data_IF_968460648597
#
_entry.id   IF_968460648597
#
_cell.length_a   1.000
_cell.length_b   1.000
_cell.length_c   1.000
_cell.angle_alpha   90.00
_cell.angle_beta   90.00
_cell.angle_gamma   90.00
#
_symmetry.space_group_name_H-M   'P 1'
#
loop_
_entity.id
_entity.type
_entity.pdbx_description
1 polymer ?
#
# COMPACT_ATOMS: atom_id res chain seq x y z
N UNK A 1 23.38 20.47 -10.33
CA UNK A 1 22.83 20.74 -11.87
C UNK A 1 21.29 19.90 -11.73
N UNK A 2 20.26 20.77 -11.91
CA UNK A 2 18.98 19.90 -12.20
C UNK A 2 19.23 20.00 -13.59
N UNK A 3 19.71 18.90 -14.20
CA UNK A 3 18.43 18.43 -15.51
C UNK A 3 17.21 18.56 -15.42
N UNK A 4 16.84 19.23 -16.72
CA UNK A 4 15.77 19.72 -17.32
C UNK A 4 14.85 17.96 -16.97
N UNK A 5 13.42 18.23 -15.69
CA UNK A 5 12.91 16.86 -15.88
C UNK A 5 12.55 16.17 -17.38
N UNK A 6 12.50 15.05 -17.64
CA UNK A 6 12.11 14.70 -19.23
C UNK A 6 10.87 15.04 -19.30
N UNK A 7 10.36 14.89 -20.09
CA UNK A 7 8.69 15.25 -20.62
C UNK A 7 7.97 13.79 -20.34
N UNK A 8 7.47 14.06 -19.43
CA UNK A 8 6.59 12.82 -19.06
C UNK A 8 5.95 11.70 -20.07
N UNK A 9 5.49 12.65 -21.21
CA UNK A 9 4.73 11.56 -22.35
C UNK A 9 6.10 10.69 -22.59
N UNK A 10 7.37 11.55 -22.67
CA UNK A 10 8.66 10.61 -23.39
C UNK A 10 8.82 9.30 -22.56
N UNK A 11 8.45 9.43 -21.35
CA UNK A 11 9.00 8.80 -20.51
C UNK A 11 7.78 7.64 -20.37
N UNK A 12 6.97 7.46 -21.00
CA UNK A 12 5.68 6.32 -20.99
C UNK A 12 5.25 5.47 -22.03
N UNK A 13 6.33 4.00 -21.14
CA UNK A 13 5.76 3.11 -22.42
C UNK A 13 4.63 2.42 -22.00
N UNK A 14 3.79 1.65 -23.42
CA UNK A 14 2.54 1.65 -23.63
C UNK A 14 2.49 0.26 -23.15
N UNK A 15 3.80 -0.69 -23.47
CA UNK A 15 3.87 -2.37 -23.43
C UNK A 15 4.92 -2.94 -22.87
N UNK A 16 5.23 -4.15 -22.09
CA UNK A 16 5.79 -4.44 -20.92
C UNK A 16 6.89 -5.07 -22.12
N UNK A 17 8.17 -4.69 -22.68
CA UNK A 17 9.20 -5.12 -23.53
C UNK A 17 9.90 -6.57 -22.85
N UNK A 18 10.34 -7.36 -23.56
CA UNK A 18 10.97 -8.68 -23.11
C UNK A 18 12.42 -7.93 -23.05
N UNK A 19 13.14 -8.74 -21.64
CA UNK A 19 14.17 -8.26 -21.46
C UNK A 19 15.15 -9.38 -21.69
N UNK A 20 16.15 -8.96 -22.11
CA UNK A 20 17.37 -9.73 -22.76
C UNK A 20 17.82 -10.75 -21.87
N UNK A 21 17.56 -11.83 -22.69
CA UNK A 21 18.33 -13.55 -21.63
C UNK A 21 18.81 -13.30 -20.69
N UNK A 22 19.76 -12.72 -20.57
CA UNK A 22 20.96 -12.66 -19.46
C UNK A 22 20.32 -11.56 -18.36
N UNK A 23 19.35 -10.89 -18.89
CA UNK A 23 19.23 -9.97 -17.37
C UNK A 23 17.62 -11.01 -16.98
N UNK A 24 17.11 -11.61 -17.62
CA UNK A 24 16.53 -12.87 -17.22
C UNK A 24 16.29 -13.68 -16.39
N UNK A 25 17.82 -14.33 -16.52
CA UNK A 25 18.32 -15.09 -15.67
C UNK A 25 18.85 -14.37 -14.70
N UNK A 26 19.83 -13.33 -14.62
CA UNK A 26 20.31 -12.46 -13.47
C UNK A 26 18.83 -11.95 -12.52
N UNK A 27 17.89 -11.40 -13.11
CA UNK A 27 16.57 -11.56 -12.55
C UNK A 27 16.23 -12.50 -11.69
N UNK A 28 15.89 -13.94 -12.53
CA UNK A 28 15.36 -15.08 -11.87
C UNK A 28 16.09 -15.36 -10.57
N UNK A 29 17.97 -15.49 -10.71
CA UNK A 29 18.57 -15.71 -9.68
C UNK A 29 18.76 -14.81 -8.56
N UNK A 30 17.97 -13.62 -8.80
CA UNK A 30 18.04 -12.96 -7.43
C UNK A 30 16.65 -12.88 -6.48
N UNK A 31 15.32 -13.04 -7.56
CA UNK A 31 14.04 -13.16 -7.07
C UNK A 31 13.96 -14.25 -6.36
N UNK A 32 14.49 -15.36 -6.43
CA UNK A 32 14.60 -16.82 -5.56
C UNK A 32 15.72 -16.92 -4.91
N UNK A 33 16.30 -15.67 -4.60
CA UNK A 33 17.54 -15.92 -3.34
C UNK A 33 16.35 -14.91 -2.35
N UNK A 34 15.68 -13.82 -3.22
CA UNK A 34 15.14 -13.37 -2.32
C UNK A 34 14.23 -13.69 -1.73
N UNK A 35 13.19 -14.54 -2.05
CA UNK A 35 12.37 -15.58 -2.13
C UNK A 35 12.42 -16.59 -0.61
N UNK A 36 14.27 -17.33 -1.10
CA UNK A 36 14.24 -17.71 -0.29
C UNK A 36 15.00 -17.27 1.32
N UNK A 37 15.41 -16.30 1.29
CA UNK A 37 15.69 -15.42 2.08
C UNK A 37 14.90 -14.77 3.03
N UNK A 38 13.70 -14.45 2.44
CA UNK A 38 12.70 -14.04 3.11
C UNK A 38 11.99 -15.26 3.73
N UNK A 39 11.67 -16.27 3.33
CA UNK A 39 11.30 -17.47 3.92
C UNK A 39 12.17 -18.13 4.93
N UNK A 40 13.45 -17.82 5.03
CA UNK A 40 14.03 -18.35 6.25
C UNK A 40 13.82 -17.54 7.46
N UNK A 41 14.43 -15.93 6.75
CA UNK A 41 13.83 -14.91 7.78
C UNK A 41 12.54 -15.20 8.55
N UNK A 42 11.31 -15.80 8.17
CA UNK A 42 10.00 -15.66 8.39
C UNK A 42 9.99 -17.17 9.61
N UNK A 43 10.97 -18.35 9.07
CA UNK A 43 11.21 -19.22 9.74
C UNK A 43 11.77 -18.55 11.60
N UNK A 44 12.79 -18.28 11.39
CA UNK A 44 13.81 -17.54 12.42
C UNK A 44 12.53 -16.96 13.05
N UNK A 45 12.06 -15.68 12.69
CA UNK A 45 11.23 -15.07 13.56
C UNK A 45 9.76 -15.67 14.01
N UNK A 46 9.33 -16.91 13.59
CA UNK A 46 8.15 -17.85 13.73
C UNK A 46 9.04 -18.61 14.95
N UNK A 47 10.33 -18.78 15.32
CA UNK A 47 11.18 -19.78 16.28
C UNK A 47 10.95 -18.72 17.33
N UNK A 48 11.55 -17.54 17.20
CA UNK A 48 12.05 -16.31 18.05
C UNK A 48 10.69 -15.86 18.95
N UNK A 49 9.72 -15.94 17.62
CA UNK A 49 8.14 -15.49 18.74
C UNK A 49 7.56 -16.61 19.51
N UNK A 50 7.94 -17.98 19.08
CA UNK A 50 7.81 -19.20 20.25
C UNK A 50 8.08 -19.17 21.28
N UNK A 51 9.48 -18.86 21.42
CA UNK A 51 10.79 -19.00 22.04
C UNK A 51 10.61 -18.08 23.08
N UNK A 52 10.36 -16.69 22.52
CA UNK A 52 10.52 -14.83 23.53
C UNK A 52 9.34 -15.63 24.50
N UNK A 53 8.09 -15.56 24.87
CA UNK A 53 6.92 -15.82 25.13
C UNK A 53 6.37 -14.41 24.82
N UNK A 54 6.93 -13.70 23.69
CA UNK A 54 6.68 -12.27 23.34
C UNK A 54 5.62 -12.12 21.89
N UNK A 55 4.27 -12.48 22.73
CA UNK A 55 3.68 -11.80 21.94
C UNK A 55 3.59 -10.62 20.96
N UNK A 56 3.96 -10.89 19.65
CA UNK A 56 3.66 -10.08 18.89
C UNK A 56 2.00 -9.95 18.81
N UNK A 57 1.40 -9.28 19.50
CA UNK A 57 -0.26 -9.71 19.31
C UNK A 57 -0.62 -10.54 18.67
N UNK A 58 -1.21 -11.64 18.47
CA UNK A 58 -1.24 -12.64 17.64
C UNK A 58 -2.77 -11.85 17.21
N UNK A 59 -3.22 -12.59 15.45
CA UNK A 59 -4.79 -12.67 15.40
C UNK A 59 -5.62 -13.38 15.99
N UNK A 60 -6.91 -13.10 16.63
CA UNK A 60 -7.77 -13.72 16.97
C UNK A 60 -7.82 -15.55 16.37
N UNK A 61 -7.73 -14.90 14.74
CA UNK A 61 -7.73 -16.35 14.47
C UNK A 61 -7.49 -15.81 13.04
N UNK A 62 -6.66 -17.38 12.32
CA UNK A 62 -6.22 -17.59 10.75
C UNK A 62 -7.12 -18.54 10.23
N UNK A 63 -7.68 -17.88 9.04
CA UNK A 63 -8.74 -18.53 8.15
C UNK A 63 -8.81 -18.97 6.93
N UNK A 64 -8.98 -20.00 6.47
CA UNK A 64 -8.58 -20.58 5.26
C UNK A 64 -10.51 -20.98 4.29
N UNK A 65 -10.37 -20.26 3.62
CA UNK A 65 -11.45 -20.43 2.43
C UNK A 65 -11.39 -21.74 1.22
N UNK A 66 -12.45 -22.36 0.74
CA UNK A 66 -12.61 -23.18 -0.32
C UNK A 66 -11.95 -23.01 -1.29
N UNK A 67 -12.26 -21.14 -1.65
CA UNK A 67 -12.12 -20.53 -2.60
C UNK A 67 -10.43 -20.83 -2.93
N UNK A 68 -9.33 -20.53 -1.91
CA UNK A 68 -8.68 -19.95 -1.29
C UNK A 68 -7.50 -20.75 -0.50
N UNK A 69 -7.41 -22.03 -0.30
CA UNK A 69 -7.17 -22.56 0.86
C UNK A 69 -5.58 -22.64 0.90
N UNK A 70 -5.22 -22.38 0.49
CA UNK A 70 -3.30 -21.77 0.83
C UNK A 70 -3.37 -20.37 1.04
N UNK A 71 -4.36 -18.88 1.06
CA UNK A 71 -4.17 -18.07 1.75
C UNK A 71 -4.55 -17.41 2.73
N UNK A 72 -4.32 -18.16 3.82
CA UNK A 72 -5.16 -17.91 5.10
C UNK A 72 -5.20 -16.59 5.24
N UNK A 73 -6.42 -15.50 5.90
CA UNK A 73 -6.73 -14.55 6.17
C UNK A 73 -6.41 -14.39 7.74
N UNK A 74 -6.17 -13.27 8.11
CA UNK A 74 -5.59 -13.49 9.74
C UNK A 74 -6.75 -12.51 10.12
N UNK A 75 -7.67 -12.64 11.27
CA UNK A 75 -8.46 -11.62 11.68
C UNK A 75 -8.36 -11.07 13.03
N UNK A 76 -8.50 -9.83 13.19
CA UNK A 76 -8.10 -8.96 14.68
C UNK A 76 -9.34 -8.16 14.82
N UNK A 77 -10.35 -8.94 15.81
CA UNK A 77 -11.07 -8.78 16.50
C UNK A 77 -11.03 -7.60 17.47
N UNK A 78 -11.61 -6.32 17.30
CA UNK A 78 -11.08 -5.44 18.49
C UNK A 78 -11.78 -5.63 19.96
N UNK A 79 -11.06 -5.37 21.15
CA UNK A 79 -11.31 -5.34 22.59
C UNK A 79 -12.29 -5.18 23.23
N UNK A 80 -12.99 -4.25 22.31
CA UNK A 80 -14.46 -3.51 22.64
C UNK A 80 -15.59 -4.36 22.09
N UNK A 81 -14.98 -5.56 21.24
CA UNK A 81 -16.22 -6.51 20.64
C UNK A 81 -16.98 -6.97 21.99
N UNK A 82 -18.54 -6.72 21.36
CA UNK A 82 -19.75 -7.55 22.02
C UNK A 82 -20.11 -8.54 21.59
N UNK A 83 -20.80 -9.42 21.63
CA UNK A 83 -21.90 -10.67 20.84
C UNK A 83 -22.59 -9.79 20.12
N UNK A 84 -23.46 -10.16 18.84
CA UNK A 84 -24.46 -9.27 18.42
C UNK A 84 -24.13 -7.77 17.84
N UNK A 85 -23.14 -7.26 17.83
CA UNK A 85 -22.58 -5.80 17.31
C UNK A 85 -22.02 -6.30 15.41
N UNK A 86 -21.97 -5.83 14.67
CA UNK A 86 -21.71 -5.86 13.30
C UNK A 86 -20.79 -4.24 13.57
N UNK A 87 -19.82 -4.67 12.56
CA UNK A 87 -18.67 -3.86 12.98
C UNK A 87 -18.18 -3.47 11.78
N UNK A 88 -17.94 -1.99 11.60
CA UNK A 88 -17.04 -1.68 10.51
C UNK A 88 -15.93 -2.45 10.42
N UNK A 89 -15.67 -2.85 9.13
CA UNK A 89 -14.55 -3.39 8.45
C UNK A 89 -13.34 -3.33 7.81
N UNK A 90 -12.17 -3.25 8.04
CA UNK A 90 -11.41 -3.15 7.07
C UNK A 90 -10.49 -4.03 6.72
N UNK A 91 -10.10 -4.12 5.55
CA UNK A 91 -9.65 -5.53 5.01
C UNK A 91 -8.11 -4.37 4.73
N UNK A 92 -6.96 -5.50 4.97
CA UNK A 92 -5.34 -4.36 4.91
C UNK A 92 -4.84 -5.85 3.54
N UNK A 93 -3.97 -5.28 2.90
CA UNK A 93 -3.57 -5.98 2.32
C UNK A 93 -1.61 -5.68 1.93
N UNK A 94 -0.65 -6.58 2.36
CA UNK A 94 0.65 -6.53 2.70
C UNK A 94 1.81 -6.03 1.44
N UNK A 95 2.50 -5.24 1.91
CA UNK A 95 3.52 -4.65 1.16
C UNK A 95 4.33 -6.15 0.17
N UNK A 96 5.39 -5.84 -0.70
CA UNK A 96 6.46 -7.35 -0.78
C UNK A 96 6.66 -7.01 -1.92
N UNK A 97 6.71 -6.07 -3.48
CA UNK A 97 6.76 -5.58 -4.12
C UNK A 97 6.29 -7.00 -5.50
N UNK A 98 4.86 -7.50 -5.06
CA UNK A 98 4.00 -8.70 -5.47
C UNK A 98 4.86 -9.80 -5.41
N UNK A 99 6.28 -9.70 -5.03
CA UNK A 99 6.96 -10.97 -4.74
C UNK A 99 7.51 -11.45 -3.62
N UNK A 100 7.53 -11.10 -2.75
CA UNK A 100 7.80 -11.09 -1.60
C UNK A 100 6.87 -10.83 -0.36
N UNK A 101 6.93 -11.15 0.65
CA UNK A 101 6.08 -10.27 2.35
C UNK A 101 5.65 -11.54 2.39
N UNK A 102 4.87 -11.17 3.79
CA UNK A 102 3.55 -11.78 4.62
C UNK A 102 2.82 -11.09 5.42
N UNK A 103 1.36 -11.41 5.47
CA UNK A 103 0.11 -10.10 6.08
C UNK A 103 0.73 -10.43 7.75
N UNK A 104 1.34 -11.19 8.05
CA UNK A 104 2.51 -11.70 9.39
C UNK A 104 2.94 -10.12 9.54
N UNK A 105 3.59 -9.80 8.73
CA UNK A 105 4.66 -8.23 8.79
C UNK A 105 3.52 -7.04 9.16
N UNK A 106 2.52 -7.14 9.21
CA UNK A 106 1.56 -5.91 9.52
C UNK A 106 0.53 -6.08 10.73
N UNK A 107 1.27 -7.11 11.25
CA UNK A 107 0.26 -7.93 12.53
C UNK A 107 -0.04 -6.88 13.60
N UNK A 108 1.21 -5.97 14.07
CA UNK A 108 1.28 -5.03 15.52
C UNK A 108 0.45 -3.62 14.61
N UNK A 109 0.82 -3.51 13.77
CA UNK A 109 -0.24 -2.51 12.62
C UNK A 109 -1.45 -2.83 12.60
N UNK A 110 -2.27 -4.07 12.33
CA UNK A 110 -3.50 -4.50 12.46
C UNK A 110 -4.12 -4.38 13.68
N UNK A 111 -3.60 -4.80 14.67
CA UNK A 111 -3.55 -5.37 15.77
C UNK A 111 -4.26 -3.94 16.64
N UNK A 112 -2.72 -2.97 16.32
CA UNK A 112 -3.36 -1.48 17.30
C UNK A 112 -4.41 -0.75 16.47
N UNK A 113 -4.69 -0.95 14.98
CA UNK A 113 -5.75 -0.48 14.83
C UNK A 113 -6.94 -0.80 15.39
N UNK A 114 -7.12 -2.47 14.80
CA UNK A 114 -8.40 -2.84 15.61
C UNK A 114 -8.57 -2.38 16.93
N UNK A 115 -7.75 -2.38 18.22
CA UNK A 115 -7.96 -2.36 19.34
C UNK A 115 -8.13 -0.97 19.87
N UNK A 116 -7.41 0.12 19.02
CA UNK A 116 -7.82 1.47 19.29
C UNK A 116 -8.90 2.21 18.57
N UNK A 117 -9.69 1.82 17.74
CA UNK A 117 -10.65 2.31 16.68
C UNK A 117 -11.87 1.39 16.98
N UNK A 118 -11.96 0.46 17.64
CA UNK A 118 -12.69 -0.82 17.32
C UNK A 118 -13.58 -1.09 16.13
N UNK A 119 -12.37 -1.41 15.27
CA UNK A 119 -12.96 -1.64 13.83
C UNK A 119 -12.43 -3.45 13.53
N UNK A 120 -12.97 -3.82 12.81
CA UNK A 120 -12.85 -5.74 13.02
C UNK A 120 -11.63 -5.39 11.44
N UNK A 121 -10.25 -6.07 11.68
CA UNK A 121 -9.10 -5.65 10.72
C UNK A 121 -9.23 -7.15 10.03
N UNK A 122 -9.47 -7.13 9.06
CA UNK A 122 -9.15 -8.63 8.23
C UNK A 122 -7.80 -8.58 7.27
N UNK A 123 -6.35 -9.03 7.47
CA UNK A 123 -5.57 -8.78 6.85
C UNK A 123 -5.32 -10.17 5.49
N UNK A 124 -5.41 -9.85 4.87
CA UNK A 124 -5.30 -10.59 3.39
C UNK A 124 -3.60 -10.88 2.72
N UNK A 125 -4.05 -12.60 2.55
CA UNK A 125 -2.73 -12.82 1.93
C UNK A 125 -3.22 -13.38 0.51
N UNK A 126 -1.57 -13.16 -0.40
CA UNK A 126 -2.02 -12.94 -2.15
C UNK A 126 -1.51 -14.04 -2.36
N UNK A 127 -1.20 -14.46 -3.60
CA UNK A 127 0.03 -15.18 -4.29
C UNK A 127 1.03 -14.58 -4.61
N UNK A 128 2.48 -14.77 -4.81
CA UNK A 128 3.57 -14.72 -5.23
C UNK A 128 4.06 -14.51 -6.07
N UNK A 129 4.39 -13.36 -7.33
CA UNK A 129 5.34 -13.60 -8.50
C UNK A 129 6.45 -14.32 -8.21
N UNK A 130 7.25 -14.63 -9.02
CA UNK A 130 6.69 -15.05 -10.64
C UNK A 130 6.27 -16.08 -10.62
N UNK A 131 6.15 -17.15 -9.74
CA UNK A 131 4.87 -18.19 -10.35
C UNK A 131 3.40 -18.06 -10.36
N UNK A 132 3.16 -16.65 -9.80
CA UNK A 132 1.72 -15.87 -10.22
C UNK A 132 2.06 -14.61 -10.83
N UNK A 133 1.95 -14.66 -12.03
CA UNK A 133 2.42 -12.89 -12.11
C UNK A 133 1.00 -12.37 -12.54
N UNK A 134 0.62 -10.57 -12.53
CA UNK A 134 -0.19 -9.85 -13.00
C UNK A 134 -1.19 -10.84 -14.58
N UNK A 135 -2.68 -10.91 -13.68
CA UNK A 135 -2.92 -10.67 -12.88
C UNK A 135 -3.74 -11.35 -11.66
N UNK A 136 -3.01 -12.19 -11.13
CA UNK A 136 -3.40 -13.53 -10.16
C UNK A 136 -4.14 -12.83 -8.92
N UNK A 137 -3.33 -12.25 -8.21
CA UNK A 137 -3.17 -11.98 -7.17
C UNK A 137 -4.43 -10.75 -6.59
N UNK A 138 -4.56 -10.04 -7.76
CA UNK A 138 -6.17 -9.17 -7.74
C UNK A 138 -7.29 -10.11 -7.69
N UNK A 139 -7.49 -10.65 -8.56
CA UNK A 139 -8.95 -12.18 -8.30
C UNK A 139 -8.28 -12.80 -7.27
N UNK A 140 -7.31 -13.38 -6.68
CA UNK A 140 -7.32 -13.94 -6.00
C UNK A 140 -8.07 -13.39 -4.46
N UNK A 141 -7.22 -11.98 -4.45
CA UNK A 141 -8.14 -11.04 -3.33
C UNK A 141 -9.21 -10.95 -3.24
N UNK A 142 -10.29 -10.77 -4.37
CA UNK A 142 -11.62 -10.83 -4.65
C UNK A 142 -12.12 -11.72 -4.43
N UNK A 143 -11.99 -12.90 -4.66
CA UNK A 143 -12.65 -14.10 -3.53
C UNK A 143 -12.12 -14.29 -2.28
N UNK A 144 -11.07 -13.84 -1.88
CA UNK A 144 -10.68 -13.69 -0.54
C UNK A 144 -12.21 -12.68 0.45
N UNK A 145 -12.21 -11.74 -0.51
CA UNK A 145 -12.64 -10.51 0.06
C UNK A 145 -14.12 -11.04 0.05
N UNK A 146 -14.69 -11.64 -0.62
CA UNK A 146 -16.01 -11.91 -1.09
C UNK A 146 -16.56 -13.39 0.04
N UNK A 147 -15.70 -13.90 -0.05
CA UNK A 147 -15.39 -15.45 0.90
C UNK A 147 -15.54 -14.45 2.48
N UNK A 148 -15.28 -13.83 2.95
CA UNK A 148 -15.14 -13.09 4.02
C UNK A 148 -15.99 -12.28 4.87
N UNK A 149 -16.61 -11.41 3.52
CA UNK A 149 -18.32 -10.89 3.46
C UNK A 149 -19.22 -12.32 3.35
N UNK A 150 -18.98 -13.00 3.23
CA UNK A 150 -20.00 -14.37 2.97
C UNK A 150 -19.86 -14.83 4.67
N UNK A 151 -18.76 -15.25 5.22
CA UNK A 151 -18.38 -15.71 6.50
C UNK A 151 -19.95 -14.93 7.81
N UNK A 152 -20.57 -15.84 7.76
CA UNK A 152 -21.51 -15.25 9.12
C UNK A 152 -21.10 -15.66 10.02
N UNK A 153 -20.05 -16.14 10.42
CA UNK A 153 -19.26 -15.97 12.02
C UNK A 153 -18.51 -14.50 11.87
N UNK A 154 -18.31 -13.86 10.75
CA UNK A 154 -17.54 -12.51 11.02
C UNK A 154 -18.02 -11.82 11.36
N UNK A 155 -18.69 -10.96 12.29
CA UNK A 155 -19.55 -9.71 12.46
C UNK A 155 -19.03 -8.17 11.38
N UNK A 156 -19.05 -8.46 10.32
CA UNK A 156 -19.16 -7.83 9.33
C UNK A 156 -20.26 -6.76 9.20
N UNK A 157 -20.41 -5.67 9.22
CA UNK A 157 -21.22 -4.59 8.76
C UNK A 157 -20.54 -4.15 7.43
N UNK A 158 -21.70 -4.74 6.07
CA UNK A 158 -21.32 -5.38 5.06
C UNK A 158 -21.59 -3.51 4.18
N UNK A 159 -22.09 -2.86 5.25
CA UNK A 159 -22.09 -0.77 4.77
C UNK A 159 -21.04 -0.38 4.91
N UNK A 160 -20.10 -1.30 5.77
CA UNK A 160 -19.23 0.14 5.79
C UNK A 160 -18.00 -1.21 6.08
N UNK A 161 -17.34 -1.56 4.56
CA UNK A 161 -16.14 -1.89 4.49
C UNK A 161 -15.08 -0.85 3.51
N UNK A 162 -14.11 -1.13 4.05
CA UNK A 162 -12.70 0.33 3.20
C UNK A 162 -11.54 -1.49 3.54
N UNK A 163 -11.13 -1.24 2.54
CA UNK A 163 -9.35 -1.81 1.95
C UNK A 163 -8.01 -0.87 2.45
N UNK A 164 -6.91 -1.30 2.93
CA UNK A 164 -5.81 -0.47 3.27
C UNK A 164 -4.84 -1.50 2.25
N UNK A 165 -3.54 -0.35 1.59
CA UNK A 165 -2.93 -1.58 1.39
C UNK A 165 -1.75 -0.46 1.40
N UNK A 166 -0.66 -1.51 1.17
CA UNK A 166 1.08 -0.64 1.66
C UNK A 166 2.28 -1.16 0.25
N UNK A 167 2.81 -0.42 -0.36
CA UNK A 167 3.11 -0.39 -1.44
C UNK A 167 2.56 -1.30 -2.50
N UNK A 168 3.12 -2.28 -3.26
CA UNK A 168 2.48 -3.17 -3.93
C UNK A 168 1.05 -3.45 -3.25
N UNK A 169 0.90 -3.82 -2.19
CA UNK A 169 -0.42 -3.52 -1.39
C UNK A 169 -1.67 -2.99 -1.69
N UNK A 170 -1.01 -1.77 -1.80
CA UNK A 170 -1.75 -0.23 -2.11
C UNK A 170 -2.02 -0.32 -3.43
N UNK A 171 -1.23 -0.80 -4.42
CA UNK A 171 -2.01 -1.17 -5.63
C UNK A 171 -2.70 -2.11 -6.14
N UNK A 172 -2.95 -3.12 -5.17
CA UNK A 172 -3.78 -4.44 -5.09
C UNK A 172 -5.39 -4.04 -4.43
N UNK A 173 -4.76 -2.89 -3.59
CA UNK A 173 -6.38 -2.38 -2.81
C UNK A 173 -7.05 -1.77 -3.84
N UNK A 174 -6.55 -0.81 -4.29
CA UNK A 174 -6.65 0.08 -6.03
C UNK A 174 -7.11 -0.71 -6.78
N UNK A 175 -6.61 -1.66 -7.14
CA UNK A 175 -7.17 -2.40 -8.55
C UNK A 175 -8.38 -3.76 -8.06
N UNK A 176 -8.10 -4.13 -7.00
CA UNK A 176 -9.11 -5.00 -6.26
C UNK A 176 -10.67 -4.38 -6.23
N UNK A 177 -10.54 -3.19 -5.52
CA UNK A 177 -11.26 -2.38 -5.55
C UNK A 177 -12.45 -1.84 -6.60
N UNK A 178 -11.72 -1.98 -8.17
CA UNK A 178 -12.12 -1.76 -9.54
C UNK A 178 -13.15 -2.55 -9.60
N UNK A 179 -12.95 -3.77 -9.11
CA UNK A 179 -13.47 -4.99 -10.26
C UNK A 179 -15.05 -5.08 -10.16
N UNK A 180 -15.78 -5.35 -11.03
CA UNK A 180 -17.32 -5.46 -10.68
C UNK A 180 -18.11 -5.74 -9.72
N UNK A 181 -17.54 -7.28 -9.02
CA UNK A 181 -18.14 -7.74 -7.91
C UNK A 181 -17.55 -6.20 -6.40
N UNK A 182 -16.80 -5.72 -7.08
CA UNK A 182 -16.45 -4.61 -5.85
C UNK A 182 -17.14 -3.36 -5.92
N UNK A 183 -16.89 -2.75 -7.54
CA UNK A 183 -17.45 -1.31 -7.42
C UNK A 183 -18.64 -1.24 -7.78
N UNK A 184 -19.86 -2.28 -7.81
CA UNK A 184 -21.21 -2.57 -8.12
C UNK A 184 -21.54 -2.32 -9.44
N UNK A 185 -20.41 -2.61 -10.46
CA UNK A 185 -20.94 -2.66 -11.49
C UNK A 185 -21.63 -4.17 -12.27
N UNK A 186 -21.44 -4.89 -11.24
CA UNK A 186 -21.95 -6.59 -11.82
C UNK A 186 -22.79 -6.71 -10.75
N UNK A 187 -23.40 -6.31 -9.71
CA UNK A 187 -24.55 -6.58 -9.06
C UNK A 187 -25.11 -5.46 -8.82
N UNK A 188 -24.64 -4.00 -9.24
CA UNK A 188 -25.81 -3.24 -8.52
C UNK A 188 -25.36 -2.80 -6.80
N UNK A 189 -24.33 -3.44 -6.37
CA UNK A 189 -23.60 -3.77 -5.08
C UNK A 189 -22.12 -3.40 -4.59
N UNK A 190 -22.13 -1.96 -4.65
CA UNK A 190 -20.53 -1.57 -4.06
C UNK A 190 -20.11 -2.06 -2.67
N UNK A 191 -19.34 -3.41 -2.51
CA UNK A 191 -18.65 -3.94 -0.89
C UNK A 191 -17.39 -2.82 -0.43
N UNK A 192 -16.82 -2.53 -1.68
CA UNK A 192 -15.92 -1.43 -0.96
C UNK A 192 -16.64 -0.32 -0.96
N UNK A 193 -16.62 1.17 0.29
CA UNK A 193 -16.78 1.95 0.35
C UNK A 193 -15.38 2.99 0.07
N UNK A 194 -13.97 2.77 0.64
CA UNK A 194 -13.00 3.53 0.95
C UNK A 194 -11.92 2.36 0.70
N UNK A 195 -10.81 3.36 0.00
CA UNK A 195 -9.33 3.03 0.41
C UNK A 195 -8.46 3.49 0.70
N UNK A 196 -7.66 2.88 1.28
CA UNK A 196 -6.10 3.67 1.71
C UNK A 196 -4.99 3.03 1.51
N UNK A 197 -4.31 3.69 0.52
CA UNK A 197 -3.18 3.52 -0.59
C UNK A 197 -1.97 4.03 0.28
N UNK A 198 -1.14 3.14 0.78
CA UNK A 198 0.51 3.85 1.36
C UNK A 198 1.20 3.86 0.68
N UNK A 199 1.86 4.54 0.13
CA UNK A 199 3.08 4.83 -0.98
C UNK A 199 3.19 3.76 -2.32
N UNK A 200 2.24 3.53 -2.56
CA UNK A 200 1.48 2.89 -4.15
C UNK A 200 2.74 3.32 -5.31
N UNK A 201 3.50 2.29 -5.91
CA UNK A 201 2.75 1.90 -7.51
C UNK A 201 1.63 2.20 -8.07
N UNK A 202 1.36 3.15 -8.55
CA UNK A 202 -0.12 3.42 -9.02
C UNK A 202 0.38 3.76 -10.84
N UNK A 203 1.59 3.72 -11.28
CA UNK A 203 1.84 3.62 -12.90
C UNK A 203 3.08 2.93 -13.33
N UNK A 204 2.33 1.47 -13.59
CA UNK A 204 3.64 1.44 -14.23
C UNK A 204 4.57 1.25 -15.53
N UNK A 205 3.70 2.76 -16.26
CA UNK A 205 4.42 3.01 -17.50
C UNK A 205 4.77 3.70 -17.55
N UNK A 206 5.35 4.24 -16.56
CA UNK A 206 6.45 5.51 -16.39
C UNK A 206 7.93 4.93 -16.37
N UNK A 207 8.82 5.44 -17.18
CA UNK A 207 10.25 5.03 -16.65
C UNK A 207 10.49 5.71 -15.18
N UNK A 208 11.17 4.94 -14.61
CA UNK A 208 11.99 4.68 -13.40
C UNK A 208 13.08 6.23 -13.27
N UNK A 209 13.98 6.32 -13.99
CA UNK A 209 14.54 7.76 -14.14
C UNK A 209 13.64 9.14 -14.35
N UNK A 210 12.85 9.02 -15.22
CA UNK A 210 12.04 9.91 -14.27
C UNK A 210 11.05 9.97 -13.21
N UNK A 211 10.37 8.98 -12.79
CA UNK A 211 10.22 9.07 -11.13
C UNK A 211 11.05 9.52 -10.08
N UNK A 212 11.97 9.42 -10.52
CA UNK A 212 13.24 9.67 -9.51
C UNK A 212 13.27 11.17 -9.09
N UNK A 213 13.22 12.09 -10.46
CA UNK A 213 13.30 13.20 -10.75
C UNK A 213 12.03 14.01 -9.62
N UNK A 214 10.91 13.03 -9.53
CA UNK A 214 9.67 14.05 -9.14
C UNK A 214 9.92 13.54 -7.39
N UNK A 215 10.71 13.06 -6.81
CA UNK A 215 10.88 13.42 -4.98
C UNK A 215 11.66 13.99 -4.80
N UNK A 216 12.08 14.07 -3.80
CA UNK A 216 13.28 15.10 -2.90
C UNK A 216 14.25 14.55 -2.44
N UNK A 217 15.41 14.99 -2.69
CA UNK A 217 16.68 14.90 -1.91
C UNK A 217 17.50 15.89 -1.39
N UNK A 218 17.36 15.67 0.02
CA UNK A 218 17.55 16.31 1.23
C UNK A 218 19.17 15.45 2.10
N UNK A 219 20.48 15.87 1.65
CA UNK A 219 21.54 15.39 1.88
C UNK A 219 22.02 16.04 2.98
N UNK A 220 21.10 17.38 3.82
CA UNK A 220 21.31 17.69 5.37
C UNK A 220 20.61 16.65 6.48
N UNK A 221 19.89 15.87 5.92
CA UNK A 221 19.12 14.89 7.27
C UNK A 221 20.00 13.99 7.51
N UNK A 222 21.14 13.91 6.76
CA UNK A 222 22.13 11.99 6.97
C UNK A 222 21.71 11.05 7.05
N UNK A 223 22.68 9.91 6.67
CA UNK A 223 21.99 8.76 6.95
C UNK A 223 21.66 8.24 6.17
N UNK A 224 20.59 7.32 5.86
CA UNK A 224 20.26 6.14 4.89
C UNK A 224 19.38 7.66 3.68
N UNK A 225 18.64 8.03 4.65
CA UNK A 225 17.79 9.16 3.76
C UNK A 225 18.10 10.31 2.76
N UNK A 226 19.27 10.57 3.31
CA UNK A 226 20.12 11.57 2.63
C UNK A 226 20.96 11.15 1.44
N UNK A 227 21.07 10.08 0.80
CA UNK A 227 21.70 9.20 0.10
C UNK A 227 21.28 9.67 -1.18
N UNK A 228 21.78 10.01 -2.66
CA UNK A 228 21.70 10.45 -3.53
C UNK A 228 21.14 9.63 -4.66
N UNK A 229 20.51 8.67 -3.75
CA UNK A 229 19.27 7.72 -5.01
C UNK A 229 18.66 7.13 -4.34
N UNK A 230 17.18 6.76 -4.75
CA UNK A 230 16.37 6.01 -4.58
C UNK A 230 16.86 4.69 -3.90
N UNK A 231 16.23 4.16 -3.17
CA UNK A 231 16.72 2.90 -2.34
C UNK A 231 15.94 1.31 -3.50
N UNK A 232 14.77 2.15 -3.62
CA UNK A 232 13.73 0.97 -4.42
C UNK A 232 14.33 1.08 -6.08
N UNK A 233 15.12 2.02 -6.81
CA UNK A 233 15.94 2.08 -8.26
C UNK A 233 16.23 0.90 -8.62
N UNK A 234 16.89 0.16 -6.89
CA UNK A 234 17.70 -1.50 -7.39
C UNK A 234 17.07 -2.19 -7.66
N UNK A 235 15.64 -2.33 -6.64
CA UNK A 235 14.76 -3.41 -6.82
C UNK A 235 13.61 -3.32 -7.85
N UNK A 236 13.15 -2.46 -7.81
CA UNK A 236 12.50 -2.47 -8.68
C UNK A 236 12.06 -2.81 -9.91
N UNK A 237 13.09 -2.86 -10.79
CA UNK A 237 13.13 -3.82 -12.34
C UNK A 237 13.17 -5.28 -11.88
N UNK A 238 13.32 -5.49 -10.77
CA UNK A 238 13.44 -6.81 -10.45
C UNK A 238 11.50 -7.89 -10.41
N UNK A 239 11.45 -6.68 -9.46
CA UNK A 239 9.88 -6.71 -8.90
C UNK A 239 9.12 -7.07 -10.42
N UNK A 240 9.31 -5.34 -11.30
CA UNK A 240 8.65 -5.54 -12.33
C UNK A 240 8.57 -6.79 -12.91
N UNK A 241 9.83 -7.44 -13.24
CA UNK A 241 9.99 -8.39 -14.08
C UNK A 241 9.38 -9.39 -14.12
N UNK A 242 9.35 -9.78 -12.42
CA UNK A 242 8.63 -10.75 -11.90
C UNK A 242 6.85 -11.19 -11.74
N UNK A 243 6.66 -9.31 -11.67
CA UNK A 243 4.97 -9.82 -11.49
C UNK A 243 4.54 -9.46 -13.05
N UNK A 244 4.56 -8.23 -13.84
CA UNK A 244 4.59 -8.22 -15.20
C UNK A 244 4.86 -8.83 -16.19
N UNK A 245 3.73 -9.59 -16.87
CA UNK A 245 3.79 -10.53 -18.16
C UNK A 245 5.06 -9.54 -19.66
N UNK A 246 5.05 -10.36 -20.22
CA UNK A 246 6.04 -9.56 -21.40
C UNK A 246 4.86 -9.04 -22.24
N UNK A 247 4.85 -8.39 -23.27
CA UNK A 247 3.55 -7.87 -24.10
C UNK A 247 2.43 -7.23 -23.17
N UNK A 248 2.48 -7.50 -21.26
CA UNK A 248 1.58 -6.82 -21.39
C UNK A 248 1.35 -5.06 -21.25
N UNK A 249 -0.13 -4.56 -21.27
CA UNK A 249 -0.37 -3.33 -21.51
C UNK A 249 -0.04 -2.76 -20.14
N UNK A 250 0.78 -1.62 -19.79
CA UNK A 250 1.42 -1.11 -19.15
C UNK A 250 0.06 0.09 -18.19
N UNK A 251 -0.60 0.35 -18.98
CA UNK A 251 -1.72 1.19 -18.92
C UNK A 251 -2.99 0.39 -18.65
N UNK A 252 -3.22 -0.76 -18.42
CA UNK A 252 -3.66 -1.55 -17.98
C UNK A 252 -4.72 -1.13 -16.61
N UNK A 253 -5.73 -0.76 -16.19
CA UNK A 253 -6.13 -0.26 -14.98
C UNK A 253 -6.27 -0.95 -13.85
N UNK A 254 -6.05 -2.69 -13.79
CA UNK A 254 -5.85 -2.89 -12.96
C UNK A 254 -4.67 -3.43 -12.62
N UNK A 255 -3.40 -2.86 -13.47
CA UNK A 255 -1.91 -2.95 -13.15
C UNK A 255 -1.61 -1.55 -12.52
N UNK A 256 -2.08 -0.55 -13.10
CA UNK A 256 -1.32 1.07 -13.00
C UNK A 256 -3.06 1.48 -12.73
N UNK A 257 -3.38 1.65 -11.58
CA UNK A 257 -4.58 2.12 -11.08
C UNK A 257 -5.29 4.10 -11.44
N UNK A 258 -3.93 4.06 -11.84
CA UNK A 258 -4.27 5.44 -12.18
C UNK A 258 -4.90 5.70 -13.86
N UNK A 259 -4.98 4.72 -14.48
CA UNK A 259 -5.67 4.56 -15.54
C UNK A 259 -7.29 4.60 -14.97
N UNK A 260 -7.67 3.45 -13.95
CA UNK A 260 -9.49 3.75 -13.83
C UNK A 260 -9.87 4.72 -13.98
N UNK A 261 -11.30 4.33 -14.52
CA UNK A 261 -11.62 5.28 -14.16
C UNK A 261 -12.47 5.70 -13.06
N UNK A 262 -12.87 7.08 -12.34
CA UNK A 262 -13.12 7.47 -11.02
C UNK A 262 -14.25 6.41 -10.44
N UNK A 263 -15.20 6.23 -11.54
CA UNK A 263 -16.94 5.32 -11.27
C UNK A 263 -16.45 4.06 -10.73
N UNK A 264 -15.23 3.50 -10.69
CA UNK A 264 -14.75 1.94 -10.98
C UNK A 264 -14.09 2.36 -9.27
N UNK A 265 -13.73 3.65 -9.05
CA UNK A 265 -12.88 3.41 -7.49
C UNK A 265 -13.86 3.64 -6.47
N UNK A 266 -13.77 3.26 -5.34
CA UNK A 266 -14.40 3.55 -4.24
C UNK A 266 -14.98 5.46 -4.41
N UNK A 267 -15.51 5.79 -3.92
CA UNK A 267 -15.81 7.30 -3.76
C UNK A 267 -14.77 8.11 -2.75
N UNK A 268 -14.08 7.15 -1.63
CA UNK A 268 -13.65 7.48 -0.85
C UNK A 268 -12.19 6.86 -1.08
N UNK A 269 -10.96 7.73 -1.02
CA UNK A 269 -9.58 7.45 -1.86
C UNK A 269 -8.94 8.28 -0.60
N UNK A 270 -7.85 7.86 -0.05
CA UNK A 270 -6.67 8.42 1.12
C UNK A 270 -5.54 7.62 0.24
N UNK A 271 -5.18 8.48 -0.42
CA UNK A 271 -3.31 8.23 -0.51
C UNK A 271 -2.11 9.32 0.24
N UNK A 272 -1.64 8.07 0.92
CA UNK A 272 -0.66 8.70 1.71
C UNK A 272 0.66 7.95 0.83
N UNK A 273 1.44 9.11 0.88
CA UNK A 273 2.97 9.08 0.10
C UNK A 273 4.53 9.42 0.66
N UNK A 274 5.52 8.68 0.80
CA UNK A 274 6.64 9.14 1.22
C UNK A 274 7.60 10.45 0.45
N UNK A 275 8.17 11.67 1.05
CA UNK A 275 8.35 12.72 0.53
C UNK A 275 9.71 12.20 -0.67
N UNK A 276 10.50 11.06 0.26
CA UNK A 276 11.89 10.91 -0.26
C UNK A 276 11.73 9.50 -0.85
N UNK A 277 10.74 9.18 -1.81
CA UNK A 277 10.53 7.61 -2.52
C UNK A 277 10.02 8.33 -3.94
N UNK A 278 10.72 7.89 -4.83
CA UNK A 278 10.46 7.25 -6.16
C UNK A 278 8.62 7.33 -6.95
N UNK A 279 8.08 6.70 -5.81
CA UNK A 279 6.64 6.55 -6.01
C UNK A 279 5.91 7.80 -5.55
N UNK A 280 6.08 9.03 -5.42
CA UNK A 280 5.67 10.04 -4.96
C UNK A 280 5.00 10.75 -6.14
N UNK A 281 5.82 10.70 -7.11
CA UNK A 281 4.48 11.55 -8.04
C UNK A 281 3.89 11.01 -8.56
N UNK A 282 3.89 9.91 -9.07
CA UNK A 282 2.78 9.03 -9.58
C UNK A 282 1.27 8.85 -8.37
N UNK A 283 1.58 8.43 -7.22
CA UNK A 283 0.71 8.81 -5.94
C UNK A 283 -0.01 10.22 -5.78
N UNK A 284 1.18 11.46 -6.50
CA UNK A 284 0.26 12.92 -6.08
C UNK A 284 -0.46 12.83 -7.73
N UNK A 285 -0.25 12.67 -9.05
CA UNK A 285 -0.68 12.71 -9.74
C UNK A 285 -2.22 12.45 -9.69
N UNK A 286 -2.07 10.65 -9.14
CA UNK A 286 -3.91 9.95 -9.10
C UNK A 286 -4.15 10.74 -8.06
N UNK A 287 -4.01 10.96 -6.88
CA UNK A 287 -4.73 11.37 -6.12
C UNK A 287 -5.66 13.18 -6.80
N UNK A 288 -4.42 13.98 -7.08
CA UNK A 288 -5.19 15.48 -7.73
C UNK A 288 -5.29 15.22 -8.70
N UNK A 289 -5.81 14.28 -9.77
CA UNK A 289 -6.45 14.11 -11.00
C UNK A 289 -8.09 13.26 -9.97
N UNK A 290 -7.65 12.91 -9.39
CA UNK A 290 -9.41 12.44 -8.38
C UNK A 290 -10.10 13.46 -8.05
N UNK A 291 -9.09 14.63 -7.26
CA UNK A 291 -9.93 15.59 -6.79
C UNK A 291 -9.77 16.71 -7.68
N UNK A 292 -9.30 16.70 -9.25
CA UNK A 292 -9.74 17.48 -10.24
C UNK A 292 -8.92 18.94 -9.93
N UNK A 293 -7.58 18.60 -9.11
CA UNK A 293 -6.50 19.42 -8.45
C UNK A 293 -5.31 19.67 -10.25
N UNK A 294 -4.92 20.79 -9.85
CA UNK A 294 -3.74 20.45 -11.25
C UNK A 294 -2.74 19.79 -10.39
N UNK A 295 -1.75 19.45 -11.45
CA UNK A 295 -0.93 18.60 -10.63
C UNK A 295 0.41 19.38 -11.70
N UNK A 296 1.24 19.45 -10.37
CA UNK A 296 2.78 20.71 -10.80
C UNK A 296 3.47 19.53 -11.33
N UNK A 297 4.37 20.09 -12.47
CA UNK A 297 5.75 19.03 -12.89
C UNK A 297 6.76 19.10 -12.38
N UNK A 298 6.74 19.90 -10.59
CA UNK A 298 7.97 19.83 -10.23
C UNK A 298 7.95 18.41 -8.94
N UNK A 299 9.00 18.11 -8.21
CA UNK A 299 9.36 17.28 -7.54
C UNK A 299 7.82 17.80 -6.23
N UNK A 300 7.71 16.46 -5.91
CA UNK A 300 6.68 16.63 -4.42
C UNK A 300 7.33 16.50 -2.91
N UNK A 301 6.76 17.73 -2.43
CA UNK A 301 7.11 18.17 -1.03
C UNK A 301 8.22 19.70 -1.63
N UNK A 302 8.82 19.94 -0.28
CA UNK A 302 9.99 20.68 -0.16
C UNK A 302 11.49 20.45 -0.10
N UNK A 303 12.05 21.40 -0.61
CA UNK A 303 13.95 20.93 -0.50
C UNK A 303 13.91 20.73 1.21
N UNK A 304 14.24 22.16 1.98
CA UNK A 304 14.13 22.06 3.33
C UNK A 304 13.57 20.72 4.21
N UNK A 305 14.30 20.01 4.91
CA UNK A 305 13.82 19.45 6.01
C UNK A 305 12.95 20.24 6.94
N UNK A 306 11.46 18.84 7.29
CA UNK A 306 10.41 19.08 8.35
C UNK A 306 10.96 18.81 9.32
N UNK A 307 9.55 19.29 10.06
CA UNK A 307 10.30 18.99 11.70
C UNK A 307 9.84 17.27 11.93
N UNK A 308 10.90 17.42 12.95
CA UNK A 308 11.37 15.64 13.46
C UNK A 308 9.97 15.10 14.14
N UNK A 309 9.61 14.20 13.80
CA UNK A 309 8.35 13.43 14.59
C UNK A 309 6.85 14.03 13.97
N UNK A 310 6.82 15.12 13.44
CA UNK A 310 5.36 15.71 13.08
C UNK A 310 5.16 15.59 11.73
N UNK A 311 4.10 15.04 11.54
CA UNK A 311 3.47 15.70 10.16
C UNK A 311 3.33 17.10 9.73
N UNK A 312 3.22 17.40 8.61
CA UNK A 312 2.98 19.16 7.93
C UNK A 312 1.49 19.08 7.25
N UNK A 313 0.44 19.47 8.60
CA UNK A 313 -1.17 19.11 7.63
C UNK A 313 -2.13 20.24 7.44
N UNK A 314 -1.21 21.46 7.65
CA UNK A 314 -1.74 22.97 7.23
C UNK A 314 -1.06 23.68 6.08
N UNK A 315 -0.17 22.71 4.97
CA UNK A 315 0.81 22.79 4.00
C UNK A 315 -0.11 21.89 3.04
N UNK A 316 -0.89 22.28 1.64
CA UNK A 316 -1.80 21.60 0.77
C UNK A 316 -0.58 20.28 -0.49
N UNK A 317 0.89 21.27 -0.14
CA UNK A 317 1.99 20.27 -0.66
C UNK A 317 1.57 18.90 0.38
N UNK A 318 1.67 18.64 1.38
CA UNK A 318 1.53 17.74 2.22
C UNK A 318 0.45 17.25 2.55
N UNK A 319 -0.66 18.15 2.87
CA UNK A 319 -2.05 17.55 3.10
C UNK A 319 -3.11 18.08 2.70
N UNK A 320 -3.93 17.99 2.08
CA UNK A 320 -5.09 18.03 1.49
C UNK A 320 -6.59 16.91 1.42
N UNK A 321 -7.78 17.61 1.76
CA UNK A 321 -8.71 16.89 0.76
C UNK A 321 -10.14 17.46 0.36
N UNK A 322 -10.35 16.79 -0.67
CA UNK A 322 -11.34 17.42 -0.98
C UNK A 322 -12.75 16.51 -0.89
N UNK A 323 -13.51 17.13 -0.48
CA UNK A 323 -14.68 16.39 -0.11
C UNK A 323 -15.97 17.09 -1.29
N UNK A 324 -16.84 16.10 -1.56
CA UNK A 324 -17.85 16.65 -2.44
C UNK A 324 -19.02 14.97 -2.41
N UNK A 325 -20.06 15.54 -1.35
CA UNK A 325 -21.11 14.93 -0.94
C UNK A 325 -20.63 13.87 -0.27
N UNK A 326 -20.84 12.15 -0.79
CA UNK A 326 -20.56 11.26 -0.28
C UNK A 326 -19.58 10.76 -1.13
N UNK A 327 -18.17 11.76 -1.50
CA UNK A 327 -16.97 11.44 -2.14
C UNK A 327 -15.88 12.15 -1.27
N UNK A 328 -15.02 11.75 -1.02
CA UNK A 328 -13.60 11.90 -0.03
C UNK A 328 -12.60 11.63 -0.63
N UNK A 329 -11.66 12.70 -1.46
CA UNK A 329 -10.23 12.55 -1.64
C UNK A 329 -8.88 13.30 -1.24
N UNK A 330 -8.45 12.39 -0.34
CA UNK A 330 -7.24 12.54 0.66
C UNK A 330 -5.94 12.61 0.21
N UNK A 331 -5.28 13.04 -0.18
CA UNK A 331 -3.90 13.08 0.42
C UNK A 331 -3.45 13.60 1.68
N UNK A 332 -2.18 12.66 1.95
CA UNK A 332 -0.84 12.74 2.81
C UNK A 332 0.95 12.43 2.59
N UNK A 333 1.34 13.15 2.09
CA UNK A 333 2.72 13.51 2.15
C UNK A 333 3.42 13.50 3.57
N UNK A 334 4.16 12.18 3.82
CA UNK A 334 5.11 12.24 4.67
C UNK A 334 6.00 12.49 4.94
N UNK A 335 6.30 13.75 5.45
CA UNK A 335 7.61 14.44 5.25
C UNK A 335 9.06 14.00 6.06
N UNK A 336 10.23 14.01 5.02
CA UNK A 336 11.50 13.54 5.29
C UNK A 336 11.92 11.88 5.68
N UNK A 337 10.47 11.09 4.95
CA UNK A 337 10.89 9.30 4.94
C UNK A 337 10.42 8.64 3.39
N UNK A 338 11.16 7.72 3.73
CA UNK A 338 11.73 7.05 2.99
C UNK A 338 10.39 5.67 2.21
N UNK A 339 10.34 5.07 1.25
CA UNK A 339 9.51 3.81 1.46
C UNK A 339 9.34 3.07 2.89
N UNK A 340 8.58 2.44 2.99
CA UNK A 340 7.76 1.19 4.18
C UNK A 340 8.56 2.58 5.48
N UNK A 341 8.13 3.59 5.55
CA UNK A 341 7.94 4.30 6.74
C UNK A 341 7.32 4.00 8.28
N UNK A 342 6.27 3.51 7.97
CA UNK A 342 5.54 2.65 8.77
C UNK A 342 5.92 1.42 9.95
N UNK A 343 6.95 0.60 8.96
CA UNK A 343 8.10 -0.56 9.24
C UNK A 343 9.47 -0.07 10.31
N UNK A 344 9.43 1.37 10.88
CA UNK A 344 10.57 1.86 11.12
C UNK A 344 11.41 0.95 11.91
N UNK A 345 11.21 -0.02 12.61
CA UNK A 345 11.90 -0.67 13.48
C UNK A 345 12.52 -1.79 12.54
N UNK A 346 11.97 -2.17 11.50
CA UNK A 346 12.41 -3.17 10.58
C UNK A 346 13.33 -2.48 9.55
N UNK A 347 13.10 -1.31 9.29
CA UNK A 347 14.08 -0.26 8.30
C UNK A 347 15.03 0.18 9.42
N UNK A 348 15.17 0.55 10.66
CA UNK A 348 16.34 1.13 11.67
C UNK A 348 17.29 -0.49 11.45
N UNK A 349 16.95 -1.31 11.55
CA UNK A 349 18.00 -2.75 11.31
C UNK A 349 18.10 -2.70 9.40
N UNK A 350 17.41 -2.76 8.74
CA UNK A 350 17.55 -2.52 7.40
C UNK A 350 18.50 -1.46 6.78
N UNK A 351 18.65 -0.21 7.05
CA UNK A 351 18.92 0.84 6.79
C UNK A 351 20.23 0.91 7.81
N UNK A 352 20.33 0.82 9.34
CA UNK A 352 21.40 1.05 10.06
C UNK A 352 21.08 2.82 10.56
N UNK A 353 19.79 3.25 10.51
CA UNK A 353 19.84 4.38 10.51
C UNK A 353 18.49 4.85 11.80
N UNK A 354 19.10 4.79 13.12
CA UNK A 354 18.30 5.13 13.99
C UNK A 354 17.70 6.61 14.44
N UNK A 355 18.11 7.88 13.26
CA UNK A 355 18.00 8.98 13.44
C UNK A 355 16.47 9.04 12.34
N UNK A 356 16.27 8.56 11.38
CA UNK A 356 15.08 8.31 10.69
C UNK A 356 14.08 7.36 11.27
N UNK A 357 14.63 6.12 11.85
CA UNK A 357 13.52 5.56 12.91
C UNK A 357 12.99 6.21 13.80
N UNK A 358 13.43 7.33 14.76
CA UNK A 358 13.15 8.10 15.73
C UNK A 358 12.13 9.04 15.09
N UNK A 359 12.14 9.62 13.60
CA UNK A 359 11.73 10.69 13.38
C UNK A 359 10.44 9.91 12.46
N UNK A 360 10.55 8.52 12.20
CA UNK A 360 9.20 7.93 11.63
C UNK A 360 8.19 7.16 12.56
N UNK A 361 9.09 6.66 13.32
CA UNK A 361 7.95 6.17 14.55
C UNK A 361 6.42 6.97 14.71
N UNK A 362 6.61 8.12 15.46
CA UNK A 362 5.90 9.40 15.52
C UNK A 362 4.68 9.64 14.12
N UNK A 363 5.76 9.61 13.09
CA UNK A 363 4.87 10.22 11.87
C UNK A 363 4.18 9.13 11.36
N UNK A 364 4.31 7.18 11.70
CA UNK A 364 3.60 6.35 11.35
C UNK A 364 2.75 6.47 12.71
N UNK A 365 2.69 6.68 13.74
CA UNK A 365 1.44 6.49 14.46
C UNK A 365 0.23 7.59 14.35
N UNK A 366 0.92 9.01 13.73
CA UNK A 366 0.44 10.04 13.21
C UNK A 366 -0.71 9.63 12.18
N UNK A 367 0.37 9.38 11.19
CA UNK A 367 -0.72 8.90 9.96
C UNK A 367 -1.99 8.06 10.43
N UNK A 368 -1.62 6.68 11.32
CA UNK A 368 -2.46 5.72 11.87
C UNK A 368 -3.74 6.55 12.07
N UNK A 369 -3.68 7.02 12.94
CA UNK A 369 -4.57 8.37 13.55
C UNK A 369 -5.43 8.58 12.34
N UNK A 370 -4.51 9.85 11.80
CA UNK A 370 -5.44 10.32 10.62
C UNK A 370 -6.23 9.38 9.70
N UNK A 371 -5.54 8.21 9.38
CA UNK A 371 -6.39 7.20 8.71
C UNK A 371 -7.94 6.83 9.04
N UNK A 372 -7.52 6.11 10.51
CA UNK A 372 -8.97 6.13 11.42
C UNK A 372 -9.99 6.95 11.48
N UNK A 373 -9.61 8.24 11.95
CA UNK A 373 -10.46 9.31 12.09
C UNK A 373 -10.92 9.60 10.05
N UNK A 374 -10.20 9.02 9.32
CA UNK A 374 -10.75 9.74 8.33
C UNK A 374 -12.32 8.68 7.52
N UNK A 375 -11.67 7.48 7.94
CA UNK A 375 -12.48 5.84 7.86
C UNK A 375 -13.92 6.23 8.80
N UNK A 376 -13.53 6.63 9.89
CA UNK A 376 -14.84 6.49 10.54
C UNK A 376 -15.75 7.69 10.50
N UNK A 377 -15.18 8.93 9.88
CA UNK A 377 -15.95 9.54 9.22
C UNK A 377 -16.33 10.09 7.85
N UNK A 378 -16.16 9.32 7.03
CA UNK A 378 -16.62 9.18 5.94
C UNK A 378 -16.98 7.33 5.51
N UNK A 379 -15.88 6.17 5.09
CA UNK A 379 -16.52 4.86 4.89
C UNK A 379 -17.12 4.26 5.32
N UNK A 380 -16.75 4.44 6.91
CA UNK A 380 -17.64 3.68 8.11
C UNK A 380 -18.26 4.68 8.81
N UNK A 381 -19.29 6.13 8.90
CA UNK A 381 -19.88 6.63 9.78
C UNK A 381 -21.72 6.09 8.83
N UNK A 382 -22.14 5.94 9.92
CA UNK A 382 -23.95 5.25 9.39
C UNK A 382 -24.50 6.15 9.28
N UNK A 383 -25.35 5.65 7.91
CA UNK A 383 -26.27 6.75 7.75
C UNK A 383 -27.37 6.58 8.95
N UNK A 384 -27.96 7.70 9.59
CA UNK A 384 -28.68 7.67 10.41
C UNK A 384 -29.96 7.79 10.26
#
# INVERSE_FOLDING_TARGET
MASSAGDLDSARSRFNEPLPALNTIYYTIIVYLLYYINRAGQRVASIKARLASNPNDPPNSSRSYPCRPNLPIRVFMPKSYSSGQNLPTLFTVHAGGFVMGNPRNDDAWNRYFADTYSVLVIALNYPKAPRNRFPTAIYDLEQLILAALSDSSLPIDKDRVAIAGFSAGGTLALSVSTLPSMCGSGDGVRRVKGVVSLYPPVDMSIDRNYKTQTRRYKPSLGGFRARPTDWLLRLSPIFDWAYIPDGQDLQDPLLSPIYASKDALPPYVFMIACELDMLVGDSHRMICGLAGRPVGEVAVGKDEPGPVGELILDDEKYCFEDSRGNESYKWLLIPDQVHSFDHYKQMESVHRDKAHALDAEPKAKQSQKLIAEWLLSGPFKREL
#
